data_IF_386284883890
#
_entry.id   IF_386284883890
#
_cell.length_a   1.000
_cell.length_b   1.000
_cell.length_c   1.000
_cell.angle_alpha   90.00
_cell.angle_beta   90.00
_cell.angle_gamma   90.00
#
_symmetry.space_group_name_H-M   'P 1'
#
loop_
_entity.id
_entity.type
_entity.pdbx_description
1 polymer ?
#
# COMPACT_ATOMS: atom_id res chain seq x y z
N UNK A 1 41.49 -0.14 -14.84
CA UNK A 1 40.36 -0.67 -15.13
C UNK A 1 39.64 -1.53 -14.90
N UNK A 2 38.62 -1.04 -13.89
CA UNK A 2 37.65 -1.84 -13.43
C UNK A 2 36.60 -1.86 -13.76
N UNK A 3 35.42 -3.28 -14.28
CA UNK A 3 34.00 -3.55 -14.43
C UNK A 3 33.56 -2.59 -14.09
N UNK A 4 32.42 -2.02 -14.91
CA UNK A 4 31.29 -0.88 -14.28
C UNK A 4 30.64 -1.68 -12.94
N UNK A 5 30.56 -0.56 -12.09
CA UNK A 5 30.07 -0.79 -11.07
C UNK A 5 28.16 -1.69 -11.68
N UNK A 6 27.58 -2.35 -10.82
CA UNK A 6 25.99 -3.12 -11.04
C UNK A 6 25.27 -2.74 -10.15
N UNK A 7 24.40 -2.15 -10.16
CA UNK A 7 23.49 -1.53 -9.35
C UNK A 7 21.89 -2.60 -9.34
N UNK A 8 21.68 -3.50 -8.48
CA UNK A 8 20.45 -3.70 -8.43
C UNK A 8 19.44 -3.31 -7.44
N UNK A 9 17.84 -2.47 -7.89
CA UNK A 9 17.40 -1.62 -7.25
C UNK A 9 16.02 -2.11 -7.22
N UNK A 10 15.26 -2.34 -5.79
CA UNK A 10 13.88 -2.57 -5.68
C UNK A 10 13.33 -1.52 -4.58
N UNK A 11 11.97 -1.55 -4.52
CA UNK A 11 11.37 -0.77 -3.60
C UNK A 11 10.64 -1.48 -2.75
N UNK A 12 10.69 -1.17 -1.26
CA UNK A 12 9.99 -1.69 -0.11
C UNK A 12 8.75 -1.08 0.65
N UNK A 13 8.47 0.18 -0.54
CA UNK A 13 7.08 0.51 -0.16
C UNK A 13 5.93 -0.45 -0.91
N UNK A 14 4.55 0.39 -0.10
CA UNK A 14 3.44 -0.19 -1.03
C UNK A 14 2.64 0.72 -1.23
N UNK A 15 1.68 0.67 -2.41
CA UNK A 15 0.58 1.87 -2.05
C UNK A 15 -0.11 2.17 -0.78
N UNK A 16 -0.97 2.93 -0.54
CA UNK A 16 -1.86 3.36 0.62
C UNK A 16 -2.77 3.97 0.54
N UNK A 17 -3.20 4.12 1.77
CA UNK A 17 -4.10 5.46 2.42
C UNK A 17 -3.66 6.60 3.49
N UNK A 18 -3.74 7.62 3.45
CA UNK A 18 -4.44 8.68 4.44
C UNK A 18 -5.57 8.66 4.93
N UNK A 19 -6.13 8.85 6.34
CA UNK A 19 -7.01 9.29 7.02
C UNK A 19 -7.21 10.85 6.38
N UNK A 20 -7.98 11.32 6.15
CA UNK A 20 -8.29 12.71 5.33
C UNK A 20 -9.21 13.39 6.28
N UNK A 21 -10.69 12.67 6.58
CA UNK A 21 -11.60 12.94 7.37
C UNK A 21 -12.28 12.15 7.86
N UNK A 22 -12.68 12.20 8.86
CA UNK A 22 -13.65 11.69 10.17
C UNK A 22 -14.57 12.25 9.96
N UNK A 23 -16.28 11.86 10.04
CA UNK A 23 -17.64 12.27 9.70
C UNK A 23 -17.91 12.30 11.39
N UNK A 24 -19.06 13.01 11.71
CA UNK A 24 -20.12 12.67 12.66
C UNK A 24 -20.38 11.26 12.98
N UNK A 25 -21.00 10.70 11.65
CA UNK A 25 -21.27 8.78 11.82
C UNK A 25 -20.53 8.14 11.78
N UNK A 26 -19.04 8.09 11.89
CA UNK A 26 -18.02 7.71 12.09
C UNK A 26 -17.40 6.67 11.11
N UNK A 27 -17.91 7.35 9.82
CA UNK A 27 -17.12 6.81 8.60
C UNK A 27 -16.31 8.18 8.26
N UNK A 28 -14.99 7.03 7.53
CA UNK A 28 -13.48 7.76 7.41
C UNK A 28 -13.22 8.11 6.11
N UNK A 29 -12.95 9.53 5.59
CA UNK A 29 -12.69 9.32 3.97
C UNK A 29 -11.76 8.86 4.09
N UNK A 30 -10.51 8.99 2.84
CA UNK A 30 -9.10 8.73 2.72
C UNK A 30 -8.65 9.19 1.74
N UNK A 31 -7.79 9.88 1.56
CA UNK A 31 -6.64 10.06 0.22
C UNK A 31 -6.20 8.88 0.14
N UNK A 32 -5.68 8.36 -1.18
CA UNK A 32 -4.67 7.56 -2.03
C UNK A 32 -3.50 7.99 -1.86
N UNK A 33 -2.70 6.91 -1.33
CA UNK A 33 -1.42 6.95 -0.95
C UNK A 33 -0.49 6.01 -2.68
N UNK A 34 0.11 6.77 -3.70
CA UNK A 34 0.29 5.91 -4.66
C UNK A 34 -0.62 5.41 -5.85
N UNK A 35 -0.70 4.86 -6.83
CA UNK A 35 -1.22 4.45 -7.76
C UNK A 35 -2.50 3.35 -7.93
N UNK A 36 -3.24 3.34 -6.88
CA UNK A 36 -4.50 3.11 -6.89
C UNK A 36 -5.54 3.31 -7.84
N UNK A 37 -5.76 2.09 -8.58
CA UNK A 37 -7.35 2.57 -8.93
C UNK A 37 -8.41 2.04 -8.33
N UNK A 38 -9.28 3.31 -8.19
CA UNK A 38 -10.73 3.09 -7.84
C UNK A 38 -11.43 1.86 -8.04
N UNK A 39 -11.77 1.41 -9.43
CA UNK A 39 -12.37 0.24 -9.32
C UNK A 39 -12.18 -0.94 -8.58
N UNK A 40 -11.06 -0.59 -8.04
CA UNK A 40 -10.90 -2.27 -6.93
C UNK A 40 -11.20 -1.96 -5.47
N UNK A 41 -11.30 -0.67 -5.17
CA UNK A 41 -11.66 -0.32 -3.64
C UNK A 41 -13.06 -0.87 -3.02
N UNK A 42 -13.93 -0.97 -3.45
CA UNK A 42 -14.87 -1.47 -3.03
C UNK A 42 -15.16 -2.33 -2.77
N UNK A 43 -15.55 -2.66 -0.98
CA UNK A 43 -15.51 -3.85 -0.54
C UNK A 43 -13.88 -4.66 0.05
N UNK A 44 -12.97 -3.72 -0.32
CA UNK A 44 -11.90 -4.12 0.17
C UNK A 44 -11.46 -3.88 1.88
N UNK A 45 -10.78 -4.95 1.97
CA UNK A 45 -10.65 -4.48 3.67
C UNK A 45 -8.98 -4.21 3.83
N UNK A 46 -8.94 -2.92 4.90
CA UNK A 46 -8.01 -2.29 5.36
C UNK A 46 -7.43 -2.65 6.53
N UNK A 47 -6.17 -2.05 6.91
CA UNK A 47 -5.85 -2.03 8.01
C UNK A 47 -5.14 -0.69 8.39
N UNK A 48 -5.68 0.59 9.38
CA UNK A 48 -5.34 1.07 9.61
C UNK A 48 -4.26 1.40 11.11
N UNK A 49 -3.70 1.88 10.65
CA UNK A 49 -2.34 2.05 11.99
C UNK A 49 -2.79 3.14 12.57
N UNK A 50 -3.80 2.66 13.53
CA UNK A 50 -3.93 3.71 14.85
C UNK A 50 -3.25 3.86 15.77
N UNK A 51 -3.02 4.42 17.10
CA UNK A 51 -2.68 4.94 18.50
C UNK A 51 -2.30 3.40 19.26
N UNK A 52 -2.98 3.24 19.40
CA UNK A 52 -3.80 1.35 20.31
C UNK A 52 -3.38 0.52 19.33
N UNK A 53 -2.33 0.45 18.13
CA UNK A 53 -2.69 -0.83 17.19
C UNK A 53 -3.36 -0.65 15.77
N UNK A 54 -3.77 -2.32 15.44
CA UNK A 54 -4.21 -2.04 14.08
C UNK A 54 -5.51 -1.88 13.96
N UNK A 55 -6.60 -1.35 13.20
CA UNK A 55 -8.15 -0.94 13.28
C UNK A 55 -8.02 -1.32 11.71
N UNK A 56 -9.11 -2.83 12.00
CA UNK A 56 -9.45 -3.45 10.34
C UNK A 56 -10.98 -2.10 10.21
N UNK A 57 -10.92 -1.89 8.63
CA UNK A 57 -11.97 -1.78 8.29
C UNK A 57 -12.62 -1.96 6.81
N UNK A 58 -13.62 -1.66 6.25
CA UNK A 58 -13.80 -2.50 4.88
C UNK A 58 -13.76 -0.89 4.72
N UNK A 59 -13.41 -1.03 2.81
CA UNK A 59 -13.82 0.64 1.67
C UNK A 59 -15.71 0.00 1.39
N UNK A 60 -16.30 0.96 2.06
CA UNK A 60 -17.60 1.15 1.53
C UNK A 60 -17.89 2.31 0.44
N UNK A 61 -19.36 1.83 -0.03
CA UNK A 61 -19.36 3.00 -0.75
C UNK A 61 -21.37 2.89 -1.25
N UNK A 62 -21.60 3.72 -1.42
CA UNK A 62 -23.06 4.03 -1.92
C UNK A 62 -24.09 2.46 -1.62
N UNK A 63 -25.01 2.09 -0.98
CA UNK A 63 -25.84 0.75 -1.53
C UNK A 63 -26.17 0.49 -2.70
N UNK A 64 -25.78 -0.58 -3.47
CA UNK A 64 -26.66 -0.61 -4.94
C UNK A 64 -27.73 -0.43 -5.09
N UNK A 65 -28.88 -0.96 -3.85
CA UNK A 65 -30.47 0.18 -4.43
C UNK A 65 -30.83 0.46 -4.21
N UNK A 66 -29.59 2.15 -3.45
CA UNK A 66 -30.14 3.55 -3.14
C UNK A 66 -29.21 4.25 -4.13
N UNK A 67 -28.39 3.51 -4.99
CA UNK A 67 -27.85 4.13 -6.12
C UNK A 67 -28.84 4.12 -7.50
N UNK A 68 -29.01 5.63 -8.07
CA UNK A 68 -29.55 5.83 -9.43
C UNK A 68 -29.24 5.05 -10.47
N UNK A 69 -30.29 4.58 -11.26
CA UNK A 69 -29.61 3.55 -12.77
C UNK A 69 -28.60 3.50 -13.11
N UNK A 70 -28.15 5.19 -13.75
CA UNK A 70 -27.19 5.48 -14.58
C UNK A 70 -26.11 5.84 -13.43
N UNK A 71 -25.98 5.83 -12.12
CA UNK A 71 -24.57 5.50 -11.83
C UNK A 71 -24.56 4.00 -11.29
N UNK A 72 -24.73 3.07 -11.51
CA UNK A 72 -24.73 1.64 -10.51
C UNK A 72 -23.84 0.93 -11.09
N UNK A 73 -23.02 1.67 -12.04
CA UNK A 73 -22.08 0.56 -13.14
C UNK A 73 -20.63 1.70 -12.99
N UNK A 74 -20.90 2.77 -12.70
CA UNK A 74 -20.31 4.14 -12.61
C UNK A 74 -18.88 3.85 -11.99
N UNK A 75 -17.40 3.19 -11.77
CA UNK A 75 -16.10 3.66 -11.32
C UNK A 75 -16.51 5.00 -10.15
N UNK A 76 -17.01 4.86 -8.92
CA UNK A 76 -16.53 5.69 -7.83
C UNK A 76 -15.18 6.03 -7.77
N UNK A 77 -14.90 7.41 -7.45
CA UNK A 77 -13.68 8.14 -7.07
C UNK A 77 -13.31 7.79 -5.67
N UNK A 78 -12.63 7.95 -5.00
CA UNK A 78 -12.26 7.87 -3.22
C UNK A 78 -13.05 8.74 -2.57
N UNK A 79 -13.22 9.78 -3.59
CA UNK A 79 -14.45 10.56 -2.37
C UNK A 79 -15.56 10.20 -2.41
N UNK A 80 -16.04 9.54 -2.70
CA UNK A 80 -17.54 9.39 -2.90
C UNK A 80 -17.16 7.34 -2.06
N UNK A 81 -16.39 7.01 -1.74
CA UNK A 81 -15.61 5.90 -0.46
C UNK A 81 -15.53 6.13 1.02
N UNK A 82 -15.72 5.39 1.49
CA UNK A 82 -15.46 5.58 2.81
C UNK A 82 -15.03 4.30 3.86
N UNK A 83 -14.55 4.55 4.20
CA UNK A 83 -13.80 3.63 5.40
C UNK A 83 -14.77 3.20 6.62
N UNK A 84 -15.18 2.13 6.23
CA UNK A 84 -16.13 1.91 7.74
C UNK A 84 -15.62 0.80 8.62
N UNK A 85 -15.56 1.25 9.58
CA UNK A 85 -14.28 0.69 11.10
C UNK A 85 -15.38 -0.13 11.95
N UNK A 86 -16.50 -0.15 11.63
CA UNK A 86 -17.67 -0.36 12.99
C UNK A 86 -17.85 0.60 13.70
N UNK A 87 -17.05 2.03 13.73
CA UNK A 87 -17.91 2.96 14.83
C UNK A 87 -19.06 3.85 14.28
N UNK A 88 -20.01 4.25 15.12
CA UNK A 88 -21.37 4.68 15.03
C UNK A 88 -21.00 6.62 15.23
N UNK A 89 -19.79 6.71 15.33
CA UNK A 89 -20.10 8.33 15.73
C UNK A 89 -17.99 8.54 15.81
N UNK A 90 -18.10 9.57 15.45
CA UNK A 90 -16.38 10.06 15.68
C UNK A 90 -15.71 9.95 16.65
N UNK A 91 -16.24 10.40 17.87
CA UNK A 91 -16.08 9.67 19.33
C UNK A 91 -15.21 8.39 19.53
N UNK A 92 -16.20 7.40 18.93
CA UNK A 92 -15.80 6.01 18.52
C UNK A 92 -14.76 5.55 17.61
N UNK A 93 -14.48 6.16 16.84
CA UNK A 93 -13.73 6.11 15.81
C UNK A 93 -12.18 6.69 16.82
N UNK A 94 -12.18 7.62 17.06
CA UNK A 94 -11.19 8.74 18.27
C UNK A 94 -10.49 7.44 19.25
N UNK A 95 -11.99 6.67 20.02
CA UNK A 95 -11.72 5.55 21.05
C UNK A 95 -11.09 4.23 20.75
N UNK A 96 -11.44 4.18 19.16
CA UNK A 96 -10.25 2.97 18.10
C UNK A 96 -8.66 3.43 18.65
N UNK A 97 -8.73 4.98 18.56
CA UNK A 97 -6.98 5.77 18.43
C UNK A 97 -6.96 5.95 17.36
N UNK A 98 -7.93 6.15 16.22
CA UNK A 98 -7.59 6.52 15.06
C UNK A 98 -8.21 7.99 14.72
N UNK A 99 -7.31 8.95 14.35
CA UNK A 99 -6.87 10.15 13.91
C UNK A 99 -6.93 10.69 12.29
N UNK A 100 -7.58 11.80 11.81
CA UNK A 100 -6.19 12.69 10.69
C UNK A 100 -5.30 12.49 10.59
N UNK A 101 -4.99 11.81 9.65
CA UNK A 101 -3.39 11.82 9.29
C UNK A 101 -2.65 10.28 9.23
N UNK A 102 -3.54 9.59 9.78
CA UNK A 102 -3.38 8.45 10.14
C UNK A 102 -3.29 7.20 8.89
N UNK A 103 -2.37 6.37 8.89
CA UNK A 103 -2.04 5.58 7.19
C UNK A 103 -2.88 4.31 7.40
N UNK A 104 -3.42 3.93 6.59
CA UNK A 104 -3.94 2.63 6.37
C UNK A 104 -3.17 1.66 4.88
N UNK A 105 -3.38 0.64 5.06
CA UNK A 105 -2.69 -0.33 3.87
C UNK A 105 -3.69 -1.56 4.01
N UNK A 106 -3.55 -2.35 2.80
CA UNK A 106 -4.49 -3.43 2.34
C UNK A 106 -4.16 -4.20 3.32
N UNK A 107 -5.45 -4.86 4.01
CA UNK A 107 -5.19 -6.12 4.54
C UNK A 107 -4.38 -7.16 4.21
N UNK A 108 -3.56 -7.68 4.91
CA UNK A 108 -2.61 -7.90 4.55
C UNK A 108 -2.94 -9.63 4.24
N UNK A 109 -2.91 -10.24 3.11
CA UNK A 109 -3.26 -11.53 3.13
C UNK A 109 -1.58 -12.49 1.83
N UNK A 110 -1.72 -13.37 2.58
CA UNK A 110 -0.79 -14.78 2.49
C UNK A 110 -0.99 -16.05 2.12
N UNK A 111 -0.89 -16.36 0.70
CA UNK A 111 -1.67 -17.53 0.35
C UNK A 111 -0.35 -18.43 -0.09
N UNK A 112 -0.31 -20.10 -0.16
CA UNK A 112 0.70 -20.47 -1.29
C UNK A 112 -0.03 -21.72 -1.45
N UNK A 113 0.06 -21.89 -2.99
CA UNK A 113 -0.99 -23.03 -3.36
C UNK A 113 0.24 -23.41 -4.72
N UNK A 114 0.53 -25.12 -4.53
CA UNK A 114 2.00 -25.38 -5.12
C UNK A 114 3.22 -24.45 -5.01
N UNK A 115 3.56 -24.32 -6.28
CA UNK A 115 4.21 -23.18 -6.48
C UNK A 115 3.88 -22.46 -6.92
N UNK A 116 2.60 -21.52 -6.21
CA UNK A 116 2.32 -19.85 -6.48
C UNK A 116 1.94 -19.15 -5.46
N UNK A 117 2.46 -17.90 -5.68
CA UNK A 117 2.35 -17.24 -3.95
C UNK A 117 1.52 -16.27 -4.48
N UNK A 118 0.20 -16.33 -3.95
CA UNK A 118 -0.53 -15.17 -3.07
C UNK A 118 -0.50 -14.40 -2.29
N UNK A 119 -0.18 -13.01 -2.62
CA UNK A 119 -0.21 -12.06 -1.51
C UNK A 119 -0.34 -10.92 -1.61
N UNK A 120 -0.13 -9.74 -1.08
CA UNK A 120 -0.48 -8.01 -0.90
C UNK A 120 1.19 -7.82 -1.54
N UNK A 121 1.09 -7.00 -2.08
CA UNK A 121 2.77 -5.45 -2.42
C UNK A 121 3.64 -7.21 -2.86
N UNK A 122 3.69 -7.99 -3.80
CA UNK A 122 4.59 -8.53 -4.48
C UNK A 122 5.30 -7.67 -5.22
N UNK A 123 4.75 -6.55 -5.48
CA UNK A 123 5.25 -5.14 -5.86
C UNK A 123 5.70 -4.27 -5.53
N UNK A 124 7.08 -4.68 -4.56
CA UNK A 124 8.19 -5.10 -5.06
C UNK A 124 8.75 -6.15 -4.17
N UNK A 125 8.46 -6.46 -3.47
CA UNK A 125 8.67 -7.64 -2.26
C UNK A 125 9.65 -8.78 -2.97
N UNK A 126 8.75 -9.03 -3.89
CA UNK A 126 9.42 -9.79 -4.92
C UNK A 126 10.68 -10.29 -5.78
N UNK A 127 11.12 -8.40 -6.13
CA UNK A 127 12.06 -8.18 -6.56
C UNK A 127 12.90 -7.64 -5.23
N UNK A 128 13.09 -7.41 -4.41
CA UNK A 128 14.21 -7.40 -2.99
C UNK A 128 13.96 -8.88 -2.51
N UNK A 129 13.16 -9.90 -2.44
CA UNK A 129 13.58 -11.32 -2.01
C UNK A 129 14.48 -12.02 -3.31
N UNK A 130 14.35 -11.41 -4.50
CA UNK A 130 15.35 -11.99 -5.79
C UNK A 130 16.38 -11.53 -5.32
N UNK A 131 16.93 -9.88 -5.52
CA UNK A 131 18.36 -9.55 -5.30
C UNK A 131 18.47 -10.14 -3.99
N UNK A 132 18.24 -10.11 -3.01
CA UNK A 132 18.87 -10.85 -1.74
C UNK A 132 19.55 -12.43 -1.84
N UNK A 133 18.61 -13.14 -3.03
CA UNK A 133 18.93 -14.72 -2.89
C UNK A 133 20.43 -14.56 -3.91
N UNK A 134 20.26 -13.47 -5.48
CA UNK A 134 21.06 -13.31 -6.22
C UNK A 134 22.24 -13.07 -5.24
N UNK A 135 22.50 -12.12 -4.57
CA UNK A 135 23.68 -11.38 -3.38
C UNK A 135 24.50 -12.76 -2.87
N UNK A 136 23.38 -13.46 -2.26
CA UNK A 136 23.26 -14.32 -1.13
C UNK A 136 25.03 -15.60 -2.35
N UNK A 137 24.10 -15.73 -3.82
CA UNK A 137 24.72 -16.85 -3.81
C UNK A 137 25.75 -16.75 -4.72
N UNK A 138 25.71 -14.72 -5.41
CA UNK A 138 27.28 -14.31 -6.17
C UNK A 138 28.46 -13.77 -5.29
N UNK A 139 28.30 -13.60 -4.24
CA UNK A 139 28.73 -12.95 -3.02
C UNK A 139 30.60 -13.93 -2.94
N UNK A 140 31.99 -12.59 -3.43
CA UNK A 140 32.77 -13.37 -3.41
C UNK A 140 33.12 -14.03 -4.67
N UNK A 141 32.19 -14.35 -5.91
CA UNK A 141 32.75 -15.06 -7.01
C UNK A 141 32.27 -14.19 -8.27
N UNK A 142 32.61 -13.17 -7.97
CA UNK A 142 32.32 -12.01 -8.64
C UNK A 142 33.62 -10.93 -8.91
N UNK A 143 33.81 -10.11 -9.97
CA UNK A 143 35.15 -9.31 -9.93
C UNK A 143 34.25 -7.84 -10.25
N UNK A 144 33.37 -7.53 -10.28
CA UNK A 144 32.46 -6.34 -10.07
C UNK A 144 31.85 -6.04 -9.19
N UNK A 145 32.21 -4.91 -9.07
CA UNK A 145 31.48 -3.98 -8.10
C UNK A 145 30.01 -3.98 -7.68
N UNK A 146 28.96 -4.73 -6.61
CA UNK A 146 28.22 -5.17 -7.11
C UNK A 146 26.92 -4.06 -5.76
N UNK A 147 26.00 -3.82 -6.22
CA UNK A 147 24.86 -2.61 -4.96
C UNK A 147 23.59 -3.49 -5.07
N UNK A 148 22.80 -3.40 -3.72
CA UNK A 148 21.61 -3.41 -3.77
C UNK A 148 21.15 -2.44 -2.93
N UNK A 149 20.02 -2.21 -3.76
CA UNK A 149 19.27 -0.78 -3.04
C UNK A 149 17.73 -0.80 -3.16
N UNK A 150 17.49 -0.96 -1.55
CA UNK A 150 16.07 -1.12 -0.98
C UNK A 150 15.55 0.16 -1.17
N UNK A 151 14.84 0.38 -2.23
CA UNK A 151 14.40 1.75 -1.97
C UNK A 151 13.25 2.40 -1.43
N UNK A 152 12.95 3.67 -0.72
CA UNK A 152 10.95 3.89 -0.15
C UNK A 152 10.79 5.02 -1.14
N UNK A 153 9.40 5.15 -1.20
CA UNK A 153 8.35 6.19 -1.68
C UNK A 153 8.51 6.12 -3.62
N UNK A 154 8.92 4.91 -4.04
CA UNK A 154 8.74 4.57 -5.35
C UNK A 154 7.30 4.98 -6.11
N UNK A 155 6.41 4.66 -5.01
CA UNK A 155 5.27 4.76 -5.47
C UNK A 155 4.65 6.20 -5.55
N UNK A 156 5.43 7.21 -4.72
CA UNK A 156 4.78 8.85 -5.25
C UNK A 156 6.17 9.14 -6.02
N UNK A 157 7.27 8.47 -6.11
CA UNK A 157 8.25 9.40 -7.52
C UNK A 157 9.40 8.38 -7.09
N UNK A 158 9.96 7.82 -8.45
CA UNK A 158 11.69 7.39 -8.50
C UNK A 158 12.20 8.68 -8.20
N UNK A 159 12.08 10.19 -7.24
CA UNK A 159 12.92 10.74 -7.11
C UNK A 159 13.62 10.54 -6.14
N UNK A 160 13.30 9.90 -5.39
CA UNK A 160 14.47 8.82 -4.55
C UNK A 160 15.18 8.21 -4.43
N UNK A 161 15.24 7.93 -5.35
CA UNK A 161 16.57 7.50 -5.75
C UNK A 161 17.99 7.84 -6.75
N UNK A 162 17.33 8.97 -7.38
CA UNK A 162 18.17 9.71 -7.93
C UNK A 162 19.21 9.89 -7.19
N UNK A 163 19.66 10.44 -6.48
CA UNK A 163 20.55 10.69 -5.54
C UNK A 163 21.63 9.67 -5.16
N UNK A 164 20.82 8.79 -4.88
CA UNK A 164 21.91 7.29 -4.39
C UNK A 164 22.06 6.57 -5.51
N UNK A 165 22.03 6.88 -6.93
CA UNK A 165 22.54 6.61 -7.94
C UNK A 165 23.83 7.26 -8.25
N UNK A 166 23.79 8.01 -8.22
CA UNK A 166 24.77 9.59 -8.45
C UNK A 166 26.40 9.50 -7.29
N UNK A 167 26.15 8.80 -6.48
CA UNK A 167 27.40 8.19 -5.89
C UNK A 167 28.50 7.19 -6.33
#
# INVERSE_FOLDING_TARGET
SGEPPIAFVAHMDEVGFVIRKIDDDGFISLNKLGGIPERVLAGQKLLVIGRNGLVSGVFTTWPHHLTPESEKYKVRPISECWLDVGARNSQEVERLGLRVGDFGVYARSWHVEGDTIFANSLDNRAGLASITQMLQRIAGKTNCRLSAIASVQEEFSIRALVPTVRE
#
